data_IF_864631808627
#
_entry.id   IF_864631808627
#
_cell.length_a   1.000
_cell.length_b   1.000
_cell.length_c   1.000
_cell.angle_alpha   90.00
_cell.angle_beta   90.00
_cell.angle_gamma   90.00
#
_symmetry.space_group_name_H-M   'P 1'
#
loop_
_entity.id
_entity.type
_entity.pdbx_description
1 polymer ?
#
# COMPACT_ATOMS: atom_id res chain seq x y z
N UNK A 1 20.35 -14.11 26.85
CA UNK A 1 18.95 -14.25 26.84
C UNK A 1 18.58 -14.87 25.26
N UNK A 2 17.79 -16.05 25.49
CA UNK A 2 17.65 -16.75 24.05
C UNK A 2 16.20 -15.88 24.01
N UNK A 3 15.63 -15.96 22.73
CA UNK A 3 14.14 -15.95 21.93
C UNK A 3 13.38 -17.04 21.64
N UNK A 4 13.02 -17.58 21.48
CA UNK A 4 12.09 -19.26 21.12
C UNK A 4 11.25 -18.48 19.88
N UNK A 5 11.38 -17.83 19.42
CA UNK A 5 10.70 -17.32 18.29
C UNK A 5 10.82 -15.60 17.74
N UNK A 6 10.65 -15.19 16.50
CA UNK A 6 10.62 -13.75 15.70
C UNK A 6 9.28 -13.56 15.03
N UNK A 7 8.75 -12.36 15.35
CA UNK A 7 8.18 -11.68 14.18
C UNK A 7 8.92 -10.81 13.54
N UNK A 8 9.07 -10.83 11.80
CA UNK A 8 10.07 -9.53 11.73
C UNK A 8 8.83 -9.64 10.13
N UNK A 9 9.16 -7.90 10.24
CA UNK A 9 9.08 -6.97 8.70
C UNK A 9 10.16 -6.89 8.03
N UNK A 10 10.28 -7.41 6.67
CA UNK A 10 11.57 -6.86 6.07
C UNK A 10 11.36 -5.19 5.64
N UNK A 11 12.98 -5.03 5.47
CA UNK A 11 13.29 -3.81 4.30
C UNK A 11 12.78 -3.91 3.26
N UNK A 12 12.66 -2.31 3.08
CA UNK A 12 12.17 -2.12 1.52
C UNK A 12 13.73 -2.58 0.49
N UNK A 13 14.60 -2.76 1.35
CA UNK A 13 16.42 -3.10 0.53
C UNK A 13 16.29 -4.20 1.05
N UNK A 14 15.37 -4.95 1.38
CA UNK A 14 16.12 -6.66 1.63
C UNK A 14 16.27 -7.04 0.33
N UNK A 15 17.14 -7.55 -0.45
CA UNK A 15 17.18 -8.58 -1.75
C UNK A 15 17.33 -9.57 -1.10
N UNK A 16 17.80 -10.23 -0.37
CA UNK A 16 19.10 -10.99 0.01
C UNK A 16 18.29 -11.45 1.08
N UNK A 17 17.39 -13.08 1.44
CA UNK A 17 17.26 -13.31 1.95
C UNK A 17 17.90 -14.74 3.03
N UNK A 18 19.15 -15.22 2.64
CA UNK A 18 19.63 -16.17 2.82
C UNK A 18 19.90 -16.13 4.54
N UNK A 19 19.87 -14.75 5.74
CA UNK A 19 19.71 -15.33 6.92
C UNK A 19 18.76 -15.05 7.50
N UNK A 20 17.44 -15.85 6.28
CA UNK A 20 16.05 -15.83 6.99
C UNK A 20 16.22 -17.30 6.70
N UNK A 21 16.51 -18.09 5.60
CA UNK A 21 16.89 -19.48 5.32
C UNK A 21 17.84 -19.94 6.84
N UNK A 22 18.74 -19.39 7.08
CA UNK A 22 19.08 -20.04 8.45
C UNK A 22 19.06 -20.48 9.55
N UNK A 23 17.83 -19.19 9.75
CA UNK A 23 16.47 -19.54 11.06
C UNK A 23 16.33 -21.10 10.97
N UNK A 24 15.72 -21.36 9.72
CA UNK A 24 15.27 -22.43 9.50
C UNK A 24 16.13 -23.55 9.62
N UNK A 25 17.42 -23.82 9.44
CA UNK A 25 18.22 -24.74 9.64
C UNK A 25 18.17 -25.12 11.08
N UNK A 26 18.32 -24.33 12.44
CA UNK A 26 18.50 -24.16 13.34
C UNK A 26 16.53 -24.34 14.00
N UNK A 27 15.64 -24.75 13.26
CA UNK A 27 14.37 -24.86 13.78
C UNK A 27 13.81 -23.70 14.15
N UNK A 28 13.99 -22.84 13.86
CA UNK A 28 14.07 -21.12 14.65
C UNK A 28 12.34 -20.37 14.16
N UNK A 29 11.45 -20.33 15.06
CA UNK A 29 9.92 -19.97 14.75
C UNK A 29 9.96 -18.72 13.80
N UNK A 30 9.94 -18.75 12.85
CA UNK A 30 9.57 -16.93 11.87
C UNK A 30 8.21 -16.77 11.62
N UNK A 31 7.73 -15.75 11.69
CA UNK A 31 6.40 -15.27 11.48
C UNK A 31 6.81 -13.64 10.34
N UNK A 32 6.43 -13.82 9.34
CA UNK A 32 6.74 -13.03 8.53
C UNK A 32 5.38 -11.89 8.73
N UNK A 33 5.77 -10.41 8.04
CA UNK A 33 4.43 -9.53 8.73
C UNK A 33 4.19 -8.22 7.67
N UNK A 34 3.62 -8.36 7.29
CA UNK A 34 3.58 -6.91 6.27
C UNK A 34 4.21 -7.13 4.69
N UNK A 35 5.67 -6.78 4.82
CA UNK A 35 6.30 -7.08 3.55
C UNK A 35 6.73 -8.73 3.98
N UNK A 36 6.67 -9.77 3.14
CA UNK A 36 6.89 -11.09 3.26
C UNK A 36 7.79 -11.38 1.83
N UNK A 37 8.38 -12.29 2.01
CA UNK A 37 9.05 -13.46 1.03
C UNK A 37 9.02 -14.75 1.14
N UNK A 38 9.13 -15.53 0.55
CA UNK A 38 9.80 -17.02 0.63
C UNK A 38 8.39 -17.47 1.02
N UNK A 39 6.89 -17.25 0.86
CA UNK A 39 5.50 -17.66 1.41
C UNK A 39 5.40 -19.20 1.54
N UNK A 40 6.17 -20.13 0.91
CA UNK A 40 6.88 -21.53 0.80
C UNK A 40 7.24 -22.16 2.20
N UNK A 41 7.72 -20.85 2.52
CA UNK A 41 9.04 -21.41 3.85
C UNK A 41 8.76 -20.86 5.16
N UNK A 42 8.15 -19.93 5.20
CA UNK A 42 7.31 -19.32 6.59
C UNK A 42 6.10 -18.58 6.62
N UNK A 43 5.52 -19.00 7.55
CA UNK A 43 4.40 -18.93 7.70
C UNK A 43 4.50 -17.12 7.83
N UNK A 44 2.99 -16.34 7.31
CA UNK A 44 3.24 -14.93 6.95
C UNK A 44 1.63 -14.40 7.55
N UNK A 45 1.91 -12.75 8.18
CA UNK A 45 0.25 -12.49 7.92
C UNK A 45 0.57 -11.23 7.26
N UNK A 46 -0.94 -10.93 6.54
CA UNK A 46 -0.70 -9.68 5.23
C UNK A 46 -1.79 -8.78 5.56
N UNK A 47 -1.83 -7.94 5.09
CA UNK A 47 -3.35 -7.10 4.19
C UNK A 47 -3.53 -7.44 3.03
N UNK A 48 -4.88 -7.45 3.02
CA UNK A 48 -5.29 -7.86 1.44
C UNK A 48 -5.04 -6.61 0.65
N UNK A 49 -3.74 -6.65 -0.05
CA UNK A 49 -3.29 -5.90 -1.56
C UNK A 49 -3.87 -5.60 -2.65
N UNK A 50 -4.59 -6.97 -2.98
CA UNK A 50 -5.28 -6.51 -4.60
C UNK A 50 -6.29 -6.17 -4.49
N UNK A 51 -7.63 -6.08 -3.19
CA UNK A 51 -8.70 -6.50 -3.66
C UNK A 51 -8.71 -4.63 -2.75
N UNK A 52 -8.06 -4.61 -1.67
CA UNK A 52 -7.86 -3.19 -1.65
C UNK A 52 -7.40 -2.15 -1.99
N UNK A 53 -6.94 -2.31 -3.29
CA UNK A 53 -6.24 -1.64 -4.02
C UNK A 53 -7.08 -1.56 -5.01
N UNK A 54 -7.92 -2.73 -5.61
CA UNK A 54 -9.10 -2.54 -6.62
C UNK A 54 -9.94 -1.62 -5.92
N UNK A 55 -10.37 -1.62 -4.78
CA UNK A 55 -11.80 -1.29 -4.05
C UNK A 55 -11.32 0.45 -4.15
N UNK A 56 -10.06 1.10 -3.70
CA UNK A 56 -9.43 2.39 -3.44
C UNK A 56 -9.95 2.91 -4.99
N UNK A 57 -9.09 2.37 -5.94
CA UNK A 57 -9.39 2.60 -7.72
C UNK A 57 -10.61 3.00 -8.18
N UNK A 58 -11.01 1.78 -8.07
CA UNK A 58 -12.93 2.02 -7.97
C UNK A 58 -13.79 3.28 -7.50
N UNK A 59 -13.45 3.33 -6.05
CA UNK A 59 -14.00 4.67 -5.22
C UNK A 59 -13.63 6.04 -6.05
N UNK A 60 -12.49 6.16 -6.62
CA UNK A 60 -11.44 6.94 -7.58
C UNK A 60 -12.36 7.52 -8.69
N UNK A 61 -12.83 6.59 -9.46
CA UNK A 61 -13.21 6.40 -10.27
C UNK A 61 -14.91 6.73 -10.47
N UNK A 62 -15.93 5.38 -9.62
CA UNK A 62 -17.48 6.42 -9.54
C UNK A 62 -17.46 7.55 -8.99
N UNK A 63 -15.63 8.28 -7.74
CA UNK A 63 -16.54 9.79 -7.40
C UNK A 63 -15.38 10.63 -8.58
N UNK A 64 -15.76 10.06 -10.17
CA UNK A 64 -15.48 11.36 -11.43
C UNK A 64 -14.52 11.16 -11.71
N UNK A 65 -13.23 10.66 -11.34
CA UNK A 65 -11.66 10.56 -11.58
C UNK A 65 -12.00 9.71 -13.61
N UNK A 66 -11.20 10.00 -13.76
CA UNK A 66 -10.83 9.42 -15.72
C UNK A 66 -9.39 8.79 -15.46
N UNK A 67 -8.61 9.32 -14.93
CA UNK A 67 -7.18 8.97 -15.42
C UNK A 67 -6.67 8.96 -13.84
N UNK A 68 -6.37 7.63 -13.49
CA UNK A 68 -5.85 7.62 -12.08
C UNK A 68 -4.56 6.96 -12.24
N UNK A 69 -3.56 7.50 -11.43
CA UNK A 69 -1.85 7.37 -11.23
C UNK A 69 -2.08 6.18 -10.07
N UNK A 70 -0.87 5.45 -9.94
CA UNK A 70 -0.49 5.17 -9.42
C UNK A 70 1.13 5.53 -8.64
N UNK A 71 1.01 5.26 -7.47
CA UNK A 71 2.61 5.65 -7.00
C UNK A 71 2.70 4.50 -6.06
N UNK A 72 3.82 3.70 -6.35
CA UNK A 72 4.36 2.39 -5.42
C UNK A 72 5.47 2.83 -5.52
N UNK A 73 5.78 1.50 -4.40
CA UNK A 73 7.48 0.99 -4.15
C UNK A 73 8.38 0.14 -5.31
N UNK A 74 9.07 0.17 -4.68
CA UNK A 74 10.08 -0.67 -5.64
C UNK A 74 9.65 -2.15 -6.12
N UNK A 75 9.62 -2.65 -6.93
CA UNK A 75 8.94 -3.45 -7.97
C UNK A 75 9.22 -4.69 -7.65
N UNK A 76 10.11 -5.25 -6.97
CA UNK A 76 10.44 -6.84 -6.39
C UNK A 76 9.73 -6.86 -5.09
N UNK A 77 9.08 -5.76 -4.28
CA UNK A 77 8.40 -6.14 -3.16
C UNK A 77 7.45 -6.60 -3.78
N UNK A 78 6.65 -7.99 -2.72
CA UNK A 78 5.25 -8.58 -3.29
C UNK A 78 4.21 -7.58 -2.59
N UNK A 79 3.71 -7.01 -2.02
CA UNK A 79 3.30 -5.84 -1.35
C UNK A 79 2.72 -4.39 -2.25
N UNK A 80 3.84 -4.23 -3.01
CA UNK A 80 3.71 -3.43 -4.53
C UNK A 80 3.45 -3.96 -5.27
N UNK A 81 3.74 -5.78 -5.72
CA UNK A 81 2.95 -5.95 -7.24
C UNK A 81 1.83 -6.46 -6.90
N UNK A 82 0.66 -6.69 -5.40
CA UNK A 82 -0.61 -7.12 -5.02
C UNK A 82 -1.22 -5.98 -5.23
N UNK A 83 -0.75 -4.36 -4.67
CA UNK A 83 -1.55 -3.54 -4.59
C UNK A 83 -1.24 -2.88 -6.66
N UNK A 84 -0.42 -2.73 -7.36
CA UNK A 84 -0.30 -2.18 -8.35
C UNK A 84 -1.11 -3.61 -9.36
N UNK A 85 -1.69 -4.93 -8.53
CA UNK A 85 -2.57 -5.02 -10.03
C UNK A 85 -3.35 -5.20 -9.56
N UNK A 86 -4.16 -5.03 -8.34
CA UNK A 86 -5.49 -4.41 -7.88
C UNK A 86 -5.76 -3.22 -8.30
N UNK A 87 -5.11 -2.40 -8.51
CA UNK A 87 -4.89 -0.79 -9.24
C UNK A 87 -5.36 -1.31 -10.93
N UNK A 88 -4.45 -1.82 -11.41
CA UNK A 88 -4.64 -2.63 -13.09
C UNK A 88 -6.24 -3.24 -13.31
N UNK A 89 -6.51 -4.09 -12.41
CA UNK A 89 -7.72 -4.98 -12.71
C UNK A 89 -8.97 -4.12 -12.33
N UNK A 90 -8.77 -3.37 -11.65
CA UNK A 90 -10.23 -2.09 -11.53
C UNK A 90 -9.96 -1.13 -12.68
N UNK A 91 -8.97 -0.84 -13.37
CA UNK A 91 -8.95 0.18 -14.65
C UNK A 91 -9.42 -0.75 -16.01
N UNK A 92 -8.88 -2.26 -15.69
CA UNK A 92 -9.40 -3.79 -16.61
C UNK A 92 -11.09 -3.18 -16.53
N UNK A 93 -11.58 -3.75 -15.76
CA UNK A 93 -13.23 -3.73 -15.27
C UNK A 93 -13.59 -2.73 -16.05
N UNK A 94 -12.93 -1.10 -15.87
CA UNK A 94 -14.10 -0.32 -16.31
C UNK A 94 -13.81 0.22 -17.36
N UNK A 95 -12.57 -0.70 -18.42
CA UNK A 95 -12.30 -0.97 -19.59
C UNK A 95 -11.36 1.04 -20.03
N UNK A 96 -10.74 1.35 -18.78
CA UNK A 96 -9.84 2.42 -18.86
C UNK A 96 -8.57 2.17 -19.34
N UNK A 97 -8.29 2.33 -20.70
CA UNK A 97 -6.44 2.04 -20.90
C UNK A 97 -5.25 2.27 -19.94
N UNK A 98 -4.52 1.07 -19.56
CA UNK A 98 -3.39 0.94 -19.00
C UNK A 98 -2.10 1.91 -19.78
N UNK A 99 -2.18 3.30 -18.84
CA UNK A 99 -1.09 4.35 -19.37
C UNK A 99 0.18 4.02 -18.76
N UNK A 100 1.47 2.96 -19.34
CA UNK A 100 2.51 2.85 -18.28
C UNK A 100 3.13 4.21 -17.74
N UNK A 101 2.86 5.53 -18.36
CA UNK A 101 3.30 6.84 -17.61
C UNK A 101 3.01 6.68 -16.33
N UNK A 102 1.77 6.30 -16.47
CA UNK A 102 0.79 6.64 -14.89
C UNK A 102 1.08 5.72 -13.68
N UNK A 103 2.27 5.14 -14.28
CA UNK A 103 2.67 3.99 -12.93
C UNK A 103 3.85 4.42 -12.39
N UNK A 104 4.08 4.68 -11.49
CA UNK A 104 5.06 5.17 -10.91
C UNK A 104 5.53 4.65 -10.25
N UNK A 105 6.82 3.65 -10.08
CA UNK A 105 7.44 2.66 -9.20
C UNK A 105 9.07 3.06 -8.13
N UNK A 106 9.13 3.72 -7.25
CA UNK A 106 10.54 3.91 -6.89
C UNK A 106 10.56 3.66 -5.45
N UNK A 107 11.36 4.39 -4.46
CA UNK A 107 11.37 3.92 -3.39
C UNK A 107 10.23 4.38 -2.53
N UNK A 108 10.33 4.07 -1.29
CA UNK A 108 9.19 4.36 -0.39
C UNK A 108 10.00 5.23 0.15
N UNK A 109 9.83 6.38 0.37
CA UNK A 109 10.19 7.55 1.15
C UNK A 109 9.21 8.86 0.79
N UNK A 110 9.53 10.17 1.04
CA UNK A 110 8.75 11.68 1.01
C UNK A 110 9.46 12.01 0.05
N UNK A 111 11.03 12.00 -0.57
CA UNK A 111 11.38 13.01 -1.84
C UNK A 111 11.07 11.97 -2.95
N UNK A 112 10.98 10.92 -2.61
CA UNK A 112 10.35 10.22 -3.82
C UNK A 112 8.84 10.31 -4.63
N UNK A 113 8.22 10.10 -3.31
CA UNK A 113 7.00 10.39 -3.46
C UNK A 113 6.49 12.28 -4.28
N UNK A 114 7.60 13.14 -3.69
CA UNK A 114 6.96 14.66 -4.12
C UNK A 114 7.95 13.75 -5.97
N UNK A 115 9.04 13.70 -6.16
CA UNK A 115 9.52 13.28 -7.78
C UNK A 115 8.26 12.18 -8.44
N UNK A 116 7.78 11.47 -8.13
CA UNK A 116 6.80 10.87 -8.84
C UNK A 116 5.76 11.85 -9.42
N UNK A 117 5.74 12.67 -7.95
CA UNK A 117 4.34 13.06 -8.11
C UNK A 117 4.59 14.84 -9.73
N UNK A 118 5.43 15.04 -9.37
CA UNK A 118 6.19 16.27 -10.10
C UNK A 118 6.36 15.58 -11.58
N UNK A 119 6.59 14.12 -11.50
CA UNK A 119 6.87 13.65 -12.87
C UNK A 119 5.48 13.50 -13.57
N UNK A 120 4.47 13.32 -12.60
CA UNK A 120 3.23 12.81 -13.18
C UNK A 120 2.05 14.35 -13.13
N UNK A 121 2.90 15.23 -12.93
CA UNK A 121 2.21 16.10 -13.13
C UNK A 121 2.65 17.09 -14.31
N UNK A 122 3.75 16.61 -14.45
CA UNK A 122 4.24 17.31 -15.61
C UNK A 122 4.18 16.81 -17.03
N UNK A 123 3.23 15.39 -16.91
CA UNK A 123 2.79 14.81 -18.30
C UNK A 123 1.96 15.90 -19.15
N UNK A 124 1.96 15.76 -20.50
CA UNK A 124 1.11 16.24 -21.67
C UNK A 124 -0.30 16.29 -20.83
N UNK A 125 -0.78 15.37 -20.28
CA UNK A 125 -2.07 15.20 -19.79
C UNK A 125 -1.95 14.74 -18.61
N UNK A 126 -1.76 15.32 -17.56
CA UNK A 126 -2.00 14.71 -15.69
C UNK A 126 -2.75 13.99 -15.42
N UNK A 127 -2.43 12.77 -14.45
CA UNK A 127 -3.72 12.64 -13.85
C UNK A 127 -4.63 13.67 -13.15
N UNK A 128 -5.69 12.92 -13.20
CA UNK A 128 -6.70 13.81 -12.16
C UNK A 128 -7.40 13.35 -10.96
N UNK A 129 -6.15 11.88 -11.02
CA UNK A 129 -6.40 11.06 -9.52
C UNK A 129 -5.08 10.36 -9.43
N UNK A 130 -4.75 10.01 -7.96
CA UNK A 130 -3.47 9.43 -7.60
C UNK A 130 -3.99 8.58 -6.27
N UNK A 131 -3.58 7.08 -6.49
CA UNK A 131 -3.64 5.95 -5.54
C UNK A 131 -2.38 5.86 -5.16
N UNK A 132 -1.86 6.58 -3.78
CA UNK A 132 -0.03 6.15 -3.26
C UNK A 132 -0.73 4.69 -2.24
N UNK A 133 0.39 3.90 -2.73
CA UNK A 133 0.58 2.70 -1.73
C UNK A 133 0.77 2.97 -0.72
N UNK A 134 1.18 3.97 0.19
CA UNK A 134 1.13 4.46 1.92
C UNK A 134 0.97 5.52 2.02
N UNK A 135 0.95 6.41 2.79
CA UNK A 135 0.19 7.54 3.65
C UNK A 135 1.50 8.48 3.48
N UNK A 136 3.18 8.00 3.73
CA UNK A 136 4.09 8.62 3.34
C UNK A 136 4.18 9.29 1.74
N UNK A 137 4.10 8.52 0.99
CA UNK A 137 3.91 8.61 -0.82
C UNK A 137 2.43 10.06 -0.49
N UNK A 138 1.50 9.29 0.17
CA UNK A 138 0.23 10.57 -0.37
C UNK A 138 0.78 11.83 0.34
N UNK A 139 1.11 11.48 1.43
CA UNK A 139 1.15 13.34 1.86
C UNK A 139 2.53 14.24 1.57
N UNK A 140 3.65 13.31 1.06
CA UNK A 140 4.58 14.03 -0.47
C UNK A 140 3.59 14.33 -1.86
N UNK A 141 2.72 13.87 -2.66
CA UNK A 141 1.80 14.45 -3.35
C UNK A 141 1.54 15.30 -3.02
N UNK A 142 0.65 15.30 -1.67
CA UNK A 142 -0.50 16.06 -0.99
C UNK A 142 0.19 18.17 -1.55
N UNK A 143 1.53 17.35 -0.71
CA UNK A 143 2.69 19.08 -0.71
C UNK A 143 2.58 19.57 -2.10
N UNK A 144 3.08 18.99 -3.19
CA UNK A 144 3.62 18.91 -4.68
C UNK A 144 2.31 19.87 -5.33
N UNK A 145 0.87 18.79 -4.88
CA UNK A 145 -0.07 19.25 -5.63
C UNK A 145 -0.52 20.20 -5.11
N UNK A 146 -0.43 20.75 -3.96
CA UNK A 146 -0.57 22.24 -3.19
C UNK A 146 0.20 23.34 -3.90
N UNK A 147 1.89 22.68 -3.49
CA UNK A 147 2.74 23.84 -4.61
C UNK A 147 2.60 24.50 -5.58
N UNK A 148 1.62 23.64 -5.94
CA UNK A 148 1.79 23.49 -8.39
C UNK A 148 0.32 24.42 -7.94
N UNK A 149 -0.75 25.32 -6.89
CA UNK A 149 -1.80 25.70 -6.97
C UNK A 149 -3.08 24.94 -6.82
N UNK A 150 -2.71 23.42 -7.64
CA UNK A 150 -3.92 22.50 -7.64
C UNK A 150 -4.87 22.02 -6.17
N UNK A 151 -5.82 21.86 -6.63
CA UNK A 151 -6.95 21.47 -5.36
C UNK A 151 -7.12 19.99 -5.25
N UNK A 152 -7.11 19.79 -3.78
CA UNK A 152 -7.61 18.53 -3.94
C UNK A 152 -9.03 18.37 -3.17
N UNK A 153 -9.85 18.00 -3.48
CA UNK A 153 -9.46 16.40 -4.39
C UNK A 153 -10.30 16.94 -5.92
N UNK A 154 -10.65 18.06 -6.28
CA UNK A 154 -11.33 18.75 -7.30
C UNK A 154 -10.44 18.69 -8.52
N UNK A 155 -9.30 19.30 -8.52
CA UNK A 155 -8.30 18.41 -9.46
C UNK A 155 -7.38 17.71 -9.62
N UNK A 156 -7.46 17.28 -8.44
CA UNK A 156 -6.62 15.71 -7.91
C UNK A 156 -7.32 15.15 -7.12
N UNK A 157 -7.85 14.07 -7.17
CA UNK A 157 -7.93 13.20 -5.74
C UNK A 157 -6.85 12.18 -5.28
N UNK A 158 -6.81 11.83 -4.42
CA UNK A 158 -5.69 11.22 -3.27
C UNK A 158 -6.36 10.00 -2.69
N UNK A 159 -5.82 8.94 -2.88
CA UNK A 159 -5.76 7.70 -1.48
C UNK A 159 -4.82 7.51 -1.18
N UNK A 160 -3.86 7.09 -0.14
CA UNK A 160 -3.08 6.82 0.39
C UNK A 160 -3.30 5.40 1.08
N UNK A 161 -2.47 5.03 1.90
CA UNK A 161 -2.70 3.26 2.64
C UNK A 161 -2.39 3.62 3.84
N UNK A 162 -2.36 2.39 4.77
CA UNK A 162 -2.24 2.75 6.33
C UNK A 162 -3.06 2.91 7.32
N UNK A 163 -3.60 3.90 6.91
CA UNK A 163 -4.64 4.80 7.75
C UNK A 163 -3.77 5.74 8.95
N UNK A 164 -2.63 6.23 8.73
CA UNK A 164 -1.73 6.61 10.05
C UNK A 164 -2.45 7.82 10.63
N UNK A 165 -1.71 7.95 11.67
CA UNK A 165 -3.45 9.03 12.50
C UNK A 165 -2.55 10.70 11.91
N UNK A 166 -1.83 10.62 11.45
CA UNK A 166 -1.43 12.04 10.70
C UNK A 166 -2.56 12.34 9.44
N UNK A 167 -3.27 11.52 9.07
CA UNK A 167 -4.18 11.13 7.83
C UNK A 167 -5.61 12.22 8.43
N UNK A 168 -5.63 12.17 9.84
CA UNK A 168 -6.90 12.85 9.98
C UNK A 168 -6.57 14.57 10.34
N UNK A 169 -5.32 14.96 10.32
CA UNK A 169 -4.61 15.59 10.78
C UNK A 169 -3.61 16.98 9.50
N UNK A 170 -3.89 16.47 8.35
CA UNK A 170 -3.91 16.83 7.06
C UNK A 170 -4.64 17.60 6.44
N UNK A 171 -4.89 18.71 5.63
CA UNK A 171 -5.87 19.71 4.98
C UNK A 171 -5.97 19.57 3.17
N UNK A 172 -6.99 18.90 3.06
CA UNK A 172 -7.76 18.19 3.17
C UNK A 172 -7.77 16.97 4.05
N UNK A 173 -8.12 16.11 4.58
CA UNK A 173 -7.92 14.37 5.51
C UNK A 173 -7.83 14.06 4.40
N UNK A 174 -6.75 13.08 4.56
CA UNK A 174 -6.55 12.13 3.30
C UNK A 174 -7.07 10.70 3.76
N UNK A 175 -7.89 10.56 2.34
CA UNK A 175 -8.89 8.97 2.40
C UNK A 175 -7.48 8.25 2.26
N UNK A 176 -7.68 6.78 3.13
CA UNK A 176 -6.97 5.75 3.25
C UNK A 176 -7.14 4.93 3.20
N UNK A 177 -6.72 3.71 2.47
CA UNK A 177 -6.95 2.24 3.16
C UNK A 177 -6.31 1.70 4.12
N UNK A 178 -7.47 1.52 5.24
CA UNK A 178 -7.02 1.34 6.75
C UNK A 178 -6.55 -0.20 6.94
N UNK A 179 -5.57 -0.46 7.65
CA UNK A 179 -5.02 -1.74 7.96
C UNK A 179 -6.05 -2.40 9.14
N UNK A 180 -5.88 -3.11 9.63
CA UNK A 180 -6.08 -3.58 11.20
C UNK A 180 -5.10 -4.54 12.05
N UNK A 181 -4.20 -3.36 12.08
CA UNK A 181 -2.38 -3.40 12.17
C UNK A 181 -3.09 -4.02 13.51
N UNK A 182 -3.79 -3.91 14.82
CA UNK A 182 -4.18 -4.72 15.61
C UNK A 182 -4.01 -6.35 16.02
N UNK A 183 -4.88 -6.65 14.90
CA UNK A 183 -5.40 -7.94 14.24
C UNK A 183 -4.18 -8.72 13.96
N UNK A 184 -3.56 -7.94 12.65
CA UNK A 184 -2.50 -8.14 12.24
C UNK A 184 -1.26 -8.45 12.80
N UNK A 185 -1.50 -7.88 13.88
CA UNK A 185 -0.16 -8.16 15.28
C UNK A 185 -0.25 -9.39 15.84
N UNK A 186 -2.13 -9.55 16.32
CA UNK A 186 -2.87 -10.54 17.58
C UNK A 186 -2.74 -11.55 16.32
N UNK A 187 -2.83 -11.98 14.77
CA UNK A 187 -2.42 -12.72 14.45
C UNK A 187 -1.02 -13.47 14.06
N UNK A 188 0.01 -12.43 13.46
CA UNK A 188 1.40 -12.87 14.22
C UNK A 188 1.51 -13.48 14.87
N UNK A 189 1.60 -13.02 15.90
CA UNK A 189 1.46 -14.11 18.09
C UNK A 189 1.05 -14.74 18.23
N UNK A 190 -0.45 -15.07 17.47
CA UNK A 190 -0.79 -16.51 17.66
C UNK A 190 -0.26 -17.75 16.70
N UNK A 191 0.29 -17.31 15.05
CA UNK A 191 0.88 -18.39 15.19
C UNK A 191 2.42 -18.57 15.74
N UNK A 192 3.03 -17.33 15.65
CA UNK A 192 4.48 -17.69 16.43
C UNK A 192 4.47 -18.61 18.06
N UNK A 193 2.93 -18.57 18.59
CA UNK A 193 2.54 -19.15 19.65
C UNK A 193 2.55 -20.96 19.53
N UNK A 194 1.92 -21.00 18.38
CA UNK A 194 1.48 -22.37 17.75
C UNK A 194 2.75 -22.99 17.38
N UNK A 195 3.75 -21.86 16.47
CA UNK A 195 5.05 -22.33 16.15
C UNK A 195 6.01 -23.13 17.22
N UNK A 196 5.55 -22.20 18.37
CA UNK A 196 6.68 -22.72 19.49
C UNK A 196 6.28 -23.69 20.35
N UNK A 197 5.17 -24.33 20.10
CA UNK A 197 4.32 -25.35 20.78
C UNK A 197 4.38 -26.93 19.40
N UNK A 198 5.02 -26.82 18.33
CA UNK A 198 5.18 -27.54 17.52
C UNK A 198 4.11 -27.44 16.47
N UNK A 199 3.67 -26.34 16.29
CA UNK A 199 2.98 -26.76 14.85
C UNK A 199 3.91 -26.30 13.72
N UNK A 200 4.34 -27.10 13.15
CA UNK A 200 5.15 -26.91 11.85
C UNK A 200 4.58 -26.22 9.99
N UNK A 201 2.73 -26.28 10.30
CA UNK A 201 1.84 -26.50 9.58
C UNK A 201 2.68 -24.81 8.55
N UNK A 202 2.96 -24.46 7.35
CA UNK A 202 2.95 -22.72 7.13
C UNK A 202 2.26 -22.51 6.42
N UNK A 203 1.39 -21.01 7.41
CA UNK A 203 0.51 -20.63 7.14
C UNK A 203 0.47 -18.93 6.62
N UNK A 204 -0.45 -18.50 5.55
CA UNK A 204 -0.44 -17.58 4.80
C UNK A 204 -2.12 -16.74 5.52
N UNK A 205 -1.93 -16.11 6.46
CA UNK A 205 -2.95 -15.10 7.02
C UNK A 205 -3.37 -14.12 6.12
N UNK A 206 -4.40 -14.00 5.72
CA UNK A 206 -4.92 -12.57 4.64
C UNK A 206 -5.96 -11.76 5.66
N UNK A 207 -5.21 -10.55 6.17
CA UNK A 207 -6.67 -9.43 7.07
C UNK A 207 -7.12 -8.92 6.27
N UNK A 208 -8.38 -8.76 6.22
CA UNK A 208 -9.07 -7.93 5.56
C UNK A 208 -8.90 -6.08 5.70
N UNK A 209 -8.90 -5.31 4.52
CA UNK A 209 -8.52 -4.28 4.81
C UNK A 209 -10.15 -3.31 4.30
N UNK A 210 -10.05 -2.00 4.99
CA UNK A 210 -11.40 -1.40 4.55
C UNK A 210 -10.99 -0.04 4.12
N UNK A 211 -11.60 0.93 3.33
CA UNK A 211 -11.40 2.27 2.54
C UNK A 211 -11.53 3.31 3.63
N UNK A 212 -11.21 4.09 3.80
CA UNK A 212 -11.54 5.29 5.01
C UNK A 212 -11.85 6.40 4.14
N UNK A 213 -12.97 6.45 4.30
CA UNK A 213 -13.35 7.80 2.82
C UNK A 213 -12.97 9.45 3.94
N UNK A 214 -12.27 10.12 2.92
CA UNK A 214 -12.37 11.43 3.79
C UNK A 214 -12.65 12.28 2.63
N UNK A 215 -11.80 14.02 2.86
CA UNK A 215 -11.93 14.76 1.71
C UNK A 215 -11.07 14.32 0.64
N UNK A 216 -10.09 14.24 0.63
CA UNK A 216 -8.98 14.18 -0.30
C UNK A 216 -9.59 13.17 -1.43
N UNK A 217 -10.61 12.65 -1.49
CA UNK A 217 -11.09 11.80 -2.36
C UNK A 217 -12.62 11.45 -2.99
N UNK A 218 -13.05 12.80 -2.53
CA UNK A 218 -14.56 12.99 -2.70
C UNK A 218 -14.63 14.40 -3.30
N UNK A 219 -14.42 14.14 -5.28
CA UNK A 219 -14.88 15.87 -5.81
C UNK A 219 -16.15 15.83 -5.79
N UNK A 220 -15.98 17.25 -5.37
CA UNK A 220 -17.63 17.93 -5.47
C UNK A 220 -17.89 19.06 -6.91
N UNK A 221 -19.16 18.19 -6.80
CA UNK A 221 -20.00 18.59 -8.00
C UNK A 221 -19.57 19.99 -8.65
N UNK A 222 -19.37 20.73 -9.05
CA UNK A 222 -19.50 22.51 -9.75
C UNK A 222 -20.88 22.77 -9.94
N UNK A 223 -21.83 21.99 -9.83
CA UNK A 223 -23.16 22.66 -9.72
C UNK A 223 -23.53 23.09 -8.36
N UNK A 224 -23.36 24.19 -8.25
CA UNK A 224 -23.98 24.92 -7.64
C UNK A 224 -23.41 26.38 -7.79
#
# INVERSE_FOLDING_TARGET
MRVEGIIACLSQETTDFSHLSALKDINMPLILFDRVCLSDQFSSVIADGVQSAQMATQHLLDNGSKRVAFIGGANHLDIVKRRKHGYLEALRENRIPIEKELVICRKIDYEEGKIATETLLSLPQPPDAILAMNDTLAFAAMEVIKNRGLRIPNDIAIIGYTDEQHANYVEPKLSAVSHQTYKMGETACQLLIDQIKGDKTIKQVTIPTHLQIRESSIKYDKKK
#
